data_IF_658455629805
#
_entry.id   IF_658455629805
#
_cell.length_a   1.000
_cell.length_b   1.000
_cell.length_c   1.000
_cell.angle_alpha   90.00
_cell.angle_beta   90.00
_cell.angle_gamma   90.00
#
_symmetry.space_group_name_H-M   'P 1'
#
loop_
_entity.id
_entity.type
_entity.pdbx_description
1 polymer ?
#
# COMPACT_ATOMS: atom_id res chain seq x y z
N UNK A 1 19.12 -3.45 0.05
CA UNK A 1 19.34 -1.83 -0.40
C UNK A 1 19.75 -0.98 -0.61
N UNK A 2 20.15 -0.20 -0.99
CA UNK A 2 20.84 1.02 -0.80
C UNK A 2 20.02 2.15 -0.53
N UNK A 3 20.25 3.21 0.37
CA UNK A 3 18.99 4.56 0.81
C UNK A 3 20.49 5.73 1.08
N UNK A 4 20.01 6.52 0.56
CA UNK A 4 20.60 8.16 0.80
C UNK A 4 20.91 8.69 2.45
N UNK A 5 19.54 8.29 3.06
CA UNK A 5 19.57 7.91 4.66
C UNK A 5 19.17 6.66 5.57
N UNK A 6 20.08 6.08 5.78
CA UNK A 6 20.07 4.71 6.25
C UNK A 6 19.84 5.22 7.70
N UNK A 7 19.59 6.05 8.29
CA UNK A 7 19.55 6.51 9.83
C UNK A 7 18.27 5.27 10.38
N UNK A 8 18.54 4.69 11.56
CA UNK A 8 17.90 3.95 12.11
C UNK A 8 17.74 2.70 11.57
N UNK A 9 18.39 1.97 10.14
CA UNK A 9 18.37 0.86 9.89
C UNK A 9 19.33 -0.12 10.02
N UNK A 10 19.44 -1.85 10.14
CA UNK A 10 20.55 -2.14 10.48
C UNK A 10 21.65 -2.55 8.91
N UNK A 11 23.31 -2.35 9.25
CA UNK A 11 23.83 -1.34 7.92
C UNK A 11 24.87 -3.16 7.44
N UNK A 12 24.68 -3.68 5.95
CA UNK A 12 25.01 -4.62 5.74
C UNK A 12 26.51 -4.69 5.52
N UNK A 13 27.47 -5.69 6.09
CA UNK A 13 28.50 -5.13 6.14
C UNK A 13 29.21 -5.79 4.91
N UNK A 14 30.73 -5.87 4.11
CA UNK A 14 30.92 -6.77 3.60
C UNK A 14 32.46 -6.42 3.32
N UNK A 15 33.18 -7.84 3.03
CA UNK A 15 34.22 -8.08 2.97
C UNK A 15 34.86 -8.43 1.49
N UNK A 16 35.58 -7.90 0.76
CA UNK A 16 36.14 -7.99 -0.83
C UNK A 16 34.54 -8.70 -1.82
N UNK A 17 33.50 -7.71 -1.10
CA UNK A 17 32.44 -7.82 -1.89
C UNK A 17 31.80 -8.86 -1.30
N UNK A 18 31.71 -9.76 -0.35
CA UNK A 18 31.04 -10.70 0.04
C UNK A 18 30.77 -10.10 1.26
N UNK A 19 29.10 -10.77 1.77
CA UNK A 19 28.37 -9.84 2.64
C UNK A 19 28.94 -11.08 3.98
N UNK A 20 29.14 -9.81 5.05
CA UNK A 20 30.02 -10.51 6.43
C UNK A 20 29.04 -10.73 7.63
N UNK A 21 28.27 -9.73 7.66
CA UNK A 21 27.19 -9.65 8.86
C UNK A 21 26.55 -8.15 8.62
N UNK A 22 25.93 -8.50 9.48
CA UNK A 22 24.73 -6.84 9.75
C UNK A 22 24.56 -6.36 11.23
N UNK A 23 25.17 -4.46 11.11
CA UNK A 23 25.00 -4.28 12.49
C UNK A 23 24.72 -3.29 12.39
N UNK A 24 23.26 -3.06 13.75
CA UNK A 24 22.29 -2.68 13.93
C UNK A 24 22.95 -0.79 14.11
N UNK A 25 21.59 -0.03 13.44
CA UNK A 25 22.16 1.36 14.11
C UNK A 25 22.66 1.89 15.29
N UNK A 26 22.27 1.11 16.18
CA UNK A 26 22.31 1.55 17.67
C UNK A 26 24.17 1.12 18.35
N UNK A 27 24.20 -0.38 17.16
CA UNK A 27 25.69 -0.75 17.62
C UNK A 27 26.43 -0.48 16.88
N UNK A 28 26.02 0.40 15.74
CA UNK A 28 27.10 0.78 14.67
C UNK A 28 28.26 1.81 14.77
N UNK A 29 29.21 1.71 14.35
CA UNK A 29 30.55 2.88 14.91
C UNK A 29 30.50 3.87 13.72
N UNK A 30 30.63 5.18 13.91
CA UNK A 30 30.77 6.55 13.03
C UNK A 30 30.64 5.47 11.50
N UNK A 31 32.07 5.15 11.82
CA UNK A 31 32.13 4.70 10.00
C UNK A 31 31.14 3.38 9.98
N UNK A 32 30.70 2.51 10.30
CA UNK A 32 30.04 1.94 10.12
C UNK A 32 28.35 2.18 9.79
N UNK A 33 28.46 3.55 10.59
CA UNK A 33 26.82 4.55 10.16
C UNK A 33 26.74 4.87 8.93
N UNK A 34 27.81 5.63 8.11
CA UNK A 34 28.10 5.96 6.62
C UNK A 34 28.10 4.68 5.55
N UNK A 35 27.44 3.63 5.94
CA UNK A 35 27.27 2.54 5.08
C UNK A 35 25.72 2.57 4.99
N UNK A 36 25.36 2.83 3.52
CA UNK A 36 24.50 2.91 2.88
C UNK A 36 23.49 1.94 2.31
N UNK A 37 24.20 0.47 2.48
CA UNK A 37 23.46 -1.12 2.02
C UNK A 37 22.94 -0.89 2.97
N UNK A 38 21.34 -0.91 3.87
CA UNK A 38 20.63 -1.65 4.90
C UNK A 38 20.20 -3.15 4.31
N UNK A 39 19.49 -3.36 5.49
CA UNK A 39 19.24 -4.52 6.14
C UNK A 39 17.63 -4.25 6.22
N UNK A 40 16.75 -5.16 5.35
CA UNK A 40 15.37 -4.44 5.29
C UNK A 40 14.15 -5.39 6.20
N UNK A 41 15.12 -6.50 6.88
CA UNK A 41 14.54 -7.89 7.76
C UNK A 41 14.32 -8.75 6.81
N UNK A 42 13.90 -8.67 5.65
CA UNK A 42 13.52 -9.78 4.83
C UNK A 42 15.08 -10.79 4.50
N UNK A 43 14.81 -12.39 5.37
CA UNK A 43 15.56 -12.73 4.74
C UNK A 43 15.13 -14.24 4.39
N UNK A 44 15.77 -15.43 4.06
CA UNK A 44 15.73 -16.80 3.95
C UNK A 44 16.36 -18.02 3.89
N UNK A 45 16.46 -18.88 4.71
CA UNK A 45 17.63 -19.76 5.05
C UNK A 45 16.85 -21.35 5.07
N UNK A 46 17.69 -22.05 5.10
CA UNK A 46 17.39 -23.73 5.19
C UNK A 46 16.90 -23.47 6.65
N UNK A 47 15.72 -24.59 7.26
CA UNK A 47 15.25 -24.46 8.34
C UNK A 47 15.88 -25.28 9.15
N UNK A 48 17.06 -25.94 9.12
CA UNK A 48 18.27 -26.51 10.23
C UNK A 48 18.77 -25.96 10.52
N UNK A 49 19.49 -24.94 9.30
CA UNK A 49 20.55 -24.09 9.96
C UNK A 49 19.77 -22.80 10.72
N UNK A 50 19.19 -22.42 10.25
CA UNK A 50 18.55 -21.38 11.07
C UNK A 50 17.52 -21.70 12.58
N UNK A 51 17.34 -22.96 12.75
CA UNK A 51 16.94 -23.14 13.91
C UNK A 51 18.87 -23.78 15.04
N UNK A 52 19.71 -23.98 14.15
CA UNK A 52 21.20 -23.94 15.01
C UNK A 52 21.87 -22.65 15.13
N UNK A 53 21.67 -21.50 14.17
CA UNK A 53 21.97 -20.13 14.88
C UNK A 53 21.22 -19.64 15.39
N UNK A 54 19.66 -19.98 15.61
CA UNK A 54 18.59 -19.04 16.95
C UNK A 54 19.25 -19.42 18.18
N UNK A 55 19.06 -20.52 18.01
CA UNK A 55 20.20 -21.92 19.30
C UNK A 55 21.53 -20.86 20.15
N UNK A 56 21.95 -20.29 19.22
CA UNK A 56 23.36 -19.19 19.52
C UNK A 56 23.30 -18.09 19.60
N UNK A 57 22.21 -17.33 19.38
CA UNK A 57 21.86 -15.61 19.50
C UNK A 57 21.88 -15.53 21.50
N UNK A 58 22.47 -14.88 21.82
CA UNK A 58 22.50 -14.04 22.83
C UNK A 58 22.09 -12.53 22.38
N UNK A 59 22.42 -11.74 24.07
CA UNK A 59 21.54 -10.26 24.15
C UNK A 59 22.94 -9.60 24.56
N UNK A 60 23.59 -9.77 24.32
CA UNK A 60 25.27 -9.06 24.69
C UNK A 60 25.58 -8.34 23.90
N UNK A 61 24.61 -6.83 23.39
CA UNK A 61 24.29 -5.56 22.90
C UNK A 61 23.98 -4.58 23.09
N UNK A 62 23.81 -3.63 22.46
CA UNK A 62 23.47 -2.12 22.85
C UNK A 62 22.02 -2.22 24.27
N UNK A 63 21.09 -3.17 23.28
CA UNK A 63 19.48 -3.12 23.93
C UNK A 63 19.39 -4.20 25.24
N UNK A 64 20.22 -5.09 24.84
CA UNK A 64 19.64 -6.24 25.29
C UNK A 64 18.46 -7.29 25.16
N UNK A 65 18.86 -7.13 23.83
CA UNK A 65 17.39 -8.16 22.93
C UNK A 65 18.30 -9.07 22.18
N UNK A 66 17.65 -10.18 21.78
CA UNK A 66 18.20 -10.81 20.49
C UNK A 66 18.10 -10.82 19.29
N UNK A 67 18.83 -10.07 18.65
CA UNK A 67 19.39 -9.81 17.47
C UNK A 67 19.11 -11.01 16.18
N UNK A 68 17.98 -11.21 15.46
CA UNK A 68 17.80 -12.10 14.53
C UNK A 68 18.96 -12.02 12.75
N UNK A 69 19.30 -10.52 13.23
CA UNK A 69 20.53 -10.02 12.58
C UNK A 69 21.98 -10.79 12.37
N UNK A 70 22.18 -10.93 13.50
CA UNK A 70 23.50 -11.81 14.23
C UNK A 70 23.45 -13.29 13.50
N UNK A 71 22.60 -13.84 12.96
CA UNK A 71 22.40 -14.48 12.15
C UNK A 71 23.53 -14.85 10.97
N UNK A 72 23.63 -13.82 10.17
CA UNK A 72 24.39 -13.37 9.37
C UNK A 72 25.70 -13.59 9.26
N UNK A 73 26.16 -13.09 10.45
CA UNK A 73 27.91 -12.88 10.75
C UNK A 73 28.00 -14.74 11.26
N UNK A 74 26.86 -15.20 12.11
CA UNK A 74 27.35 -16.88 12.35
C UNK A 74 27.06 -17.58 10.74
N UNK A 75 26.66 -17.28 9.99
CA UNK A 75 26.51 -17.78 8.49
C UNK A 75 27.57 -17.85 7.93
N UNK A 76 28.31 -16.68 8.05
CA UNK A 76 29.62 -16.49 7.63
C UNK A 76 30.98 -16.91 8.24
N UNK A 77 30.93 -17.15 9.38
CA UNK A 77 31.96 -18.18 10.11
C UNK A 77 31.84 -19.18 10.33
N UNK A 78 30.16 -19.73 10.00
CA UNK A 78 30.91 -20.87 9.69
C UNK A 78 31.17 -21.67 7.68
N UNK A 79 31.39 -20.23 7.09
CA UNK A 79 31.91 -20.65 5.59
C UNK A 79 30.85 -20.63 4.60
N UNK A 80 29.48 -19.97 5.14
CA UNK A 80 28.38 -19.95 4.47
C UNK A 80 28.46 -19.07 3.30
N UNK A 81 27.95 -18.74 2.29
CA UNK A 81 27.82 -17.61 1.32
C UNK A 81 26.53 -16.66 1.83
N UNK A 82 26.61 -15.56 1.71
CA UNK A 82 25.27 -14.88 2.08
C UNK A 82 24.87 -14.50 0.97
N UNK A 83 24.15 -14.60 -0.11
CA UNK A 83 23.47 -13.62 -1.03
C UNK A 83 22.47 -12.50 -0.95
N UNK A 84 23.09 -11.71 -1.13
CA UNK A 84 22.08 -9.86 -1.10
C UNK A 84 21.59 -10.13 -2.25
N UNK A 85 20.23 -9.59 -2.58
CA UNK A 85 19.26 -9.10 -3.27
C UNK A 85 18.44 -7.86 -3.21
N UNK A 86 17.75 -7.38 -4.09
CA UNK A 86 17.42 -5.81 -4.09
C UNK A 86 16.39 -5.96 -4.58
N UNK A 87 15.29 -5.42 -3.69
CA UNK A 87 13.82 -5.30 -4.28
C UNK A 87 13.86 -4.44 -5.64
N UNK A 88 12.37 -4.60 -6.56
CA UNK A 88 12.53 -3.49 -8.30
C UNK A 88 12.29 -2.25 -7.52
N UNK A 89 11.78 -1.92 -6.29
CA UNK A 89 11.61 -0.89 -5.87
C UNK A 89 11.36 -0.47 -4.39
N UNK A 90 11.94 0.69 -4.04
CA UNK A 90 12.01 1.06 -2.22
C UNK A 90 10.86 0.81 -1.45
N UNK A 91 9.95 1.05 -2.44
CA UNK A 91 8.87 1.33 -1.69
C UNK A 91 8.42 -0.13 -0.92
N UNK A 92 8.45 -1.28 -1.90
CA UNK A 92 8.53 -2.58 -0.96
C UNK A 92 8.95 -3.08 0.26
N UNK A 93 9.88 -2.17 0.48
CA UNK A 93 10.59 -2.74 1.55
C UNK A 93 11.27 -1.81 2.64
N UNK A 94 10.36 -0.66 2.46
CA UNK A 94 10.40 0.63 3.40
C UNK A 94 9.63 -0.06 4.59
N UNK A 95 9.99 0.41 5.42
CA UNK A 95 9.07 -0.17 7.11
C UNK A 95 8.73 0.78 7.95
N UNK A 96 7.66 0.61 8.45
CA UNK A 96 6.75 2.19 9.00
C UNK A 96 7.34 1.91 10.92
N UNK A 97 8.13 2.70 11.06
CA UNK A 97 8.27 2.81 12.52
C UNK A 97 7.22 4.32 13.22
N UNK A 98 6.99 5.50 12.52
CA UNK A 98 5.76 5.76 12.73
C UNK A 98 5.04 6.44 11.61
N UNK A 99 4.24 7.38 12.04
CA UNK A 99 3.13 8.09 11.13
C UNK A 99 3.06 8.89 9.76
N UNK A 100 4.33 9.54 10.15
CA UNK A 100 4.42 10.24 8.85
C UNK A 100 5.33 9.22 7.48
N UNK A 101 6.37 8.20 7.89
CA UNK A 101 6.34 6.94 7.29
C UNK A 101 5.26 5.79 6.79
N UNK A 102 4.22 5.95 7.34
CA UNK A 102 3.15 5.30 6.62
C UNK A 102 2.28 6.58 5.42
N UNK A 103 2.58 7.57 6.00
CA UNK A 103 1.42 8.56 5.37
C UNK A 103 2.10 8.66 3.83
N UNK A 104 3.60 8.93 3.98
CA UNK A 104 4.58 8.20 2.86
C UNK A 104 4.05 7.37 1.90
N UNK A 105 3.80 6.08 2.65
CA UNK A 105 3.64 4.54 1.70
C UNK A 105 2.39 4.73 1.44
N UNK A 106 1.83 5.70 2.24
CA UNK A 106 0.17 5.28 1.39
C UNK A 106 -0.13 5.94 0.53
N UNK A 107 0.55 7.00 0.15
CA UNK A 107 0.66 8.04 -0.91
C UNK A 107 1.10 7.60 -2.04
N UNK A 108 1.92 6.74 -1.75
CA UNK A 108 3.14 5.65 -2.90
C UNK A 108 2.24 4.66 -3.41
N UNK A 109 1.56 3.80 -2.58
CA UNK A 109 0.93 2.62 -2.95
C UNK A 109 -0.57 3.22 -3.67
N UNK A 110 -0.93 4.40 -3.04
CA UNK A 110 -2.53 5.22 -4.02
C UNK A 110 -1.81 5.37 -5.86
N UNK A 111 -0.61 6.44 -5.84
CA UNK A 111 -0.14 6.57 -6.73
C UNK A 111 -0.01 5.44 -7.68
N UNK A 112 0.70 4.32 -7.28
CA UNK A 112 0.20 2.88 -8.08
C UNK A 112 -0.40 2.62 -8.75
N UNK A 113 -1.67 2.29 -7.63
CA UNK A 113 -2.75 2.22 -7.67
C UNK A 113 -3.28 2.68 -8.91
N UNK A 114 -3.29 4.51 -9.03
CA UNK A 114 -3.96 5.13 -9.94
C UNK A 114 -3.46 5.00 -11.08
N UNK A 115 -1.96 4.30 -11.42
CA UNK A 115 -1.32 4.53 -13.13
C UNK A 115 -1.58 3.17 -12.96
N UNK A 116 -1.76 2.13 -12.62
CA UNK A 116 -2.48 1.14 -12.85
C UNK A 116 -4.28 0.85 -13.44
N UNK A 117 -4.73 2.15 -12.72
CA UNK A 117 -6.46 2.35 -13.58
C UNK A 117 -6.04 3.11 -14.92
N UNK A 118 -5.40 4.09 -14.50
CA UNK A 118 -5.12 4.97 -16.07
C UNK A 118 -4.73 3.91 -17.06
N UNK A 119 -3.83 3.20 -17.11
CA UNK A 119 -3.39 2.32 -17.81
C UNK A 119 -4.34 0.82 -18.34
N UNK A 120 -5.26 0.93 -17.17
CA UNK A 120 -6.22 -0.31 -17.63
C UNK A 120 -7.48 0.70 -18.26
N UNK A 121 -7.70 2.19 -18.96
CA UNK A 121 -8.17 2.59 -19.44
C UNK A 121 -9.58 3.49 -18.57
N UNK A 122 -9.08 3.45 -16.84
CA UNK A 122 -10.09 4.38 -16.55
C UNK A 122 -9.62 5.76 -16.41
N UNK A 123 -10.38 6.61 -16.77
CA UNK A 123 -9.72 7.63 -16.73
C UNK A 123 -10.17 8.77 -15.12
N UNK A 124 -9.11 8.77 -14.38
CA UNK A 124 -9.11 9.79 -13.45
C UNK A 124 -8.47 10.78 -13.87
N UNK A 125 -9.40 11.79 -13.24
CA UNK A 125 -9.69 13.18 -13.38
C UNK A 125 -8.09 13.91 -12.50
N UNK A 126 -7.55 13.56 -12.02
CA UNK A 126 -6.31 13.87 -10.60
C UNK A 126 -6.03 12.76 -10.10
N UNK A 127 -5.01 12.00 -10.83
CA UNK A 127 -4.46 10.58 -9.57
C UNK A 127 -3.82 10.93 -8.32
N UNK A 128 -3.75 12.13 -7.96
CA UNK A 128 -2.89 12.55 -6.92
C UNK A 128 -4.29 12.73 -6.15
N UNK A 129 -5.39 12.78 -6.50
CA UNK A 129 -6.61 12.98 -5.27
C UNK A 129 -7.51 11.89 -5.80
N UNK A 130 -6.96 10.71 -5.79
CA UNK A 130 -7.88 9.71 -5.67
C UNK A 130 -7.30 8.71 -4.55
N UNK A 131 -8.47 7.92 -4.06
CA UNK A 131 -7.65 7.04 -2.92
C UNK A 131 -8.74 5.61 -3.12
N UNK A 132 -8.51 4.59 -3.35
CA UNK A 132 -8.77 3.20 -3.57
C UNK A 132 -8.42 2.47 -2.35
N UNK A 133 -9.13 1.73 -1.49
CA UNK A 133 -8.86 1.65 -0.40
C UNK A 133 -10.35 -0.11 -0.15
N UNK A 134 -9.80 -0.70 -1.04
CA UNK A 134 -10.11 -2.11 -1.34
C UNK A 134 -9.90 -2.66 -2.72
N UNK A 135 -10.99 -3.29 -3.36
CA UNK A 135 -10.50 -3.50 -4.55
C UNK A 135 -11.73 -2.86 -5.69
N UNK A 136 -11.24 -2.47 -6.54
CA UNK A 136 -12.30 -1.69 -7.72
C UNK A 136 -12.18 -3.15 -9.14
N UNK A 137 -13.69 -3.40 -9.15
CA UNK A 137 -14.02 -3.73 -11.29
C UNK A 137 -14.41 -3.03 -11.52
N UNK A 138 -14.04 -2.42 -12.88
CA UNK A 138 -14.36 -1.29 -13.60
C UNK A 138 -15.08 -1.94 -15.05
N UNK A 139 -15.94 -1.69 -15.89
CA UNK A 139 -15.88 -1.55 -17.33
C UNK A 139 -15.41 -0.85 -18.48
N UNK A 140 -15.68 -0.55 -19.39
CA UNK A 140 -15.13 0.58 -19.97
C UNK A 140 -15.69 1.85 -20.28
N UNK A 141 -14.54 2.82 -20.16
CA UNK A 141 -14.73 4.19 -20.45
C UNK A 141 -15.41 5.16 -19.47
N UNK A 142 -14.82 4.48 -18.06
CA UNK A 142 -15.30 5.13 -16.40
C UNK A 142 -14.57 6.38 -16.44
N UNK A 143 -15.30 7.46 -15.51
CA UNK A 143 -14.45 8.43 -15.44
C UNK A 143 -14.50 8.75 -13.87
N UNK A 144 -13.42 9.18 -13.11
CA UNK A 144 -13.70 9.30 -11.87
C UNK A 144 -13.03 11.03 -11.89
N UNK A 145 -14.19 12.09 -11.34
CA UNK A 145 -13.27 12.99 -10.80
C UNK A 145 -12.44 13.11 -9.84
N UNK A 146 -12.43 14.41 -9.58
CA UNK A 146 -11.22 14.43 -8.18
C UNK A 146 -11.61 14.02 -6.66
N UNK A 147 -11.08 13.91 -5.63
CA UNK A 147 -11.20 13.55 -4.41
C UNK A 147 -12.16 12.71 -4.15
N UNK A 148 -12.01 11.68 -5.06
CA UNK A 148 -13.32 10.61 -5.00
C UNK A 148 -12.20 9.41 -4.44
N UNK A 149 -13.28 8.71 -3.08
CA UNK A 149 -12.70 7.41 -2.11
C UNK A 149 -13.07 6.34 -2.82
N UNK A 150 -12.95 5.55 -2.48
CA UNK A 150 -13.73 3.68 -3.40
C UNK A 150 -13.08 3.27 -2.37
N UNK A 151 -14.18 2.65 -1.09
CA UNK A 151 -13.89 1.64 0.01
C UNK A 151 -14.58 -0.07 -0.18
N UNK A 152 -13.60 -0.81 0.21
CA UNK A 152 -13.67 -2.43 0.32
C UNK A 152 -14.00 -3.13 -0.95
N UNK A 153 -15.49 -3.01 -1.54
CA UNK A 153 -15.33 -3.72 -2.75
C UNK A 153 -16.30 -3.28 -3.67
N UNK A 154 -15.81 -2.38 -4.86
CA UNK A 154 -16.33 -1.72 -5.62
C UNK A 154 -16.34 -1.86 -6.97
N UNK A 155 -17.99 -2.11 -7.55
CA UNK A 155 -18.59 -2.31 -8.73
C UNK A 155 -18.56 -1.39 -9.73
N UNK A 156 -17.98 -1.06 -10.95
CA UNK A 156 -18.50 0.01 -11.60
C UNK A 156 -18.90 -0.58 -13.09
N UNK A 157 -19.36 -0.27 -13.44
CA UNK A 157 -20.03 -0.82 -15.20
C UNK A 157 -19.50 0.30 -16.18
N UNK A 158 -20.15 0.04 -17.51
CA UNK A 158 -19.09 0.92 -18.70
C UNK A 158 -19.46 1.99 -18.34
N UNK A 159 -19.06 3.19 -18.90
CA UNK A 159 -19.06 4.83 -18.99
C UNK A 159 -19.83 5.28 -18.05
N UNK A 160 -19.49 4.59 -16.80
CA UNK A 160 -19.96 5.34 -15.06
C UNK A 160 -19.17 6.77 -15.30
N UNK A 161 -19.64 7.47 -14.97
CA UNK A 161 -19.03 9.08 -14.49
C UNK A 161 -20.02 8.73 -12.67
N UNK A 162 -18.25 9.29 -11.97
CA UNK A 162 -18.38 9.93 -10.56
C UNK A 162 -18.01 11.28 -10.40
N UNK A 163 -18.67 12.20 -9.98
CA UNK A 163 -18.17 13.46 -9.55
C UNK A 163 -17.09 14.23 -8.44
N UNK A 164 -16.68 14.75 -8.36
CA UNK A 164 -15.94 15.14 -7.74
C UNK A 164 -16.51 14.59 -6.04
N UNK A 165 -15.38 14.49 -5.21
CA UNK A 165 -15.73 14.42 -3.69
C UNK A 165 -16.56 13.46 -3.05
N UNK A 166 -17.22 12.36 -4.40
CA UNK A 166 -17.78 11.29 -3.91
C UNK A 166 -16.96 10.05 -2.93
N UNK A 167 -17.96 9.38 -2.32
CA UNK A 167 -17.49 7.80 -1.20
C UNK A 167 -18.29 6.96 -2.00
N UNK A 168 -17.89 6.00 -2.37
CA UNK A 168 -18.23 4.61 -2.70
C UNK A 168 -17.76 3.46 -2.05
N UNK A 169 -18.92 3.03 -1.41
CA UNK A 169 -18.11 2.34 -0.51
C UNK A 169 -19.13 0.43 -0.45
N UNK A 170 -18.45 -1.07 -0.97
CA UNK A 170 -19.06 -1.91 -1.10
C UNK A 170 -20.50 -2.10 -1.67
N UNK A 171 -20.40 -0.98 -2.92
CA UNK A 171 -21.46 -0.53 -4.18
C UNK A 171 -21.22 -1.27 -5.57
N UNK A 172 -22.16 -1.54 -6.01
CA UNK A 172 -22.26 -1.95 -7.55
C UNK A 172 -23.20 -1.22 -8.23
N UNK A 173 -22.01 -0.43 -9.45
CA UNK A 173 -22.95 0.86 -9.86
C UNK A 173 -23.25 0.28 -11.61
N UNK A 174 -24.35 -0.02 -12.22
CA UNK A 174 -24.57 -0.51 -13.27
C UNK A 174 -24.06 0.44 -14.29
N UNK A 175 -24.09 -0.13 -15.33
CA UNK A 175 -23.67 0.92 -16.82
C UNK A 175 -24.28 1.95 -17.03
N UNK A 176 -23.69 3.38 -17.86
CA UNK A 176 -24.05 4.76 -18.20
C UNK A 176 -25.00 5.12 -16.65
N UNK A 177 -24.12 4.73 -15.53
CA UNK A 177 -24.79 5.85 -14.61
C UNK A 177 -24.13 6.77 -13.96
N UNK A 178 -24.34 8.40 -13.47
CA UNK A 178 -24.01 9.44 -13.19
C UNK A 178 -24.12 9.40 -11.58
N UNK A 179 -22.63 9.53 -11.04
CA UNK A 179 -22.97 10.02 -9.51
C UNK A 179 -22.38 11.49 -9.42
N UNK A 180 -23.68 12.69 -8.41
CA UNK A 180 -23.25 14.11 -9.03
C UNK A 180 -22.10 14.07 -7.47
N UNK A 181 -21.40 15.06 -7.64
CA UNK A 181 -20.52 15.67 -6.49
C UNK A 181 -20.97 15.50 -5.21
N UNK A 182 -19.63 14.41 -4.06
CA UNK A 182 -20.35 15.19 -2.94
C UNK A 182 -21.46 14.30 -2.61
N UNK A 183 -21.56 12.83 -3.29
CA UNK A 183 -22.54 11.86 -2.78
C UNK A 183 -21.92 10.54 -2.21
N UNK A 184 -22.62 10.04 -1.95
CA UNK A 184 -22.25 8.99 -0.31
C UNK A 184 -23.00 7.71 -1.02
N UNK A 185 -22.30 6.75 -1.19
CA UNK A 185 -23.28 5.64 -1.60
C UNK A 185 -22.41 4.64 -1.04
N UNK A 186 -23.19 3.36 0.08
CA UNK A 186 -22.88 2.40 0.58
C UNK A 186 -23.82 1.29 0.50
N UNK A 187 -22.73 0.34 0.58
CA UNK A 187 -23.51 -0.90 0.58
C UNK A 187 -24.84 -1.35 -0.46
N UNK A 188 -24.59 -0.34 -1.48
CA UNK A 188 -25.99 -0.63 -2.95
C UNK A 188 -25.24 -1.44 -3.88
N UNK A 189 -26.78 -1.18 -4.53
CA UNK A 189 -27.30 -1.56 -6.15
C UNK A 189 -27.70 -0.91 -6.86
N UNK A 190 -27.39 -0.08 -7.37
CA UNK A 190 -27.97 0.64 -8.49
C UNK A 190 -27.67 0.12 -10.04
N UNK A 191 -28.91 0.15 -10.47
CA UNK A 191 -28.99 -0.46 -12.23
C UNK A 191 -28.48 0.38 -12.82
N UNK A 192 -28.31 0.09 -14.33
CA UNK A 192 -27.83 0.69 -14.85
C UNK A 192 -28.70 1.61 -15.73
N UNK A 193 -28.08 3.03 -15.87
CA UNK A 193 -28.81 4.58 -16.14
C UNK A 193 -29.56 5.06 -15.28
N UNK A 194 -29.03 4.65 -14.10
CA UNK A 194 -29.21 5.41 -12.82
C UNK A 194 -28.73 6.51 -12.90
N UNK A 195 -29.31 7.90 -12.14
CA UNK A 195 -28.69 9.10 -11.82
C UNK A 195 -28.80 9.55 -10.26
N UNK A 196 -27.58 9.73 -9.79
CA UNK A 196 -27.90 10.23 -8.32
C UNK A 196 -27.49 11.37 -8.57
N UNK A 197 -28.71 12.02 -7.93
CA UNK A 197 -28.77 14.04 -7.71
C UNK A 197 -28.03 13.99 -6.94
N UNK A 198 -27.12 15.58 -6.69
CA UNK A 198 -26.30 16.16 -5.76
C UNK A 198 -26.44 16.17 -4.30
N UNK A 199 -25.84 15.77 -3.37
CA UNK A 199 -25.61 15.42 -1.82
C UNK A 199 -26.79 14.93 -1.27
N UNK A 200 -26.72 13.54 -2.53
CA UNK A 200 -27.66 12.55 -1.63
C UNK A 200 -26.72 11.20 -1.20
N UNK A 201 -27.22 11.00 -0.05
CA UNK A 201 -26.80 9.83 0.42
C UNK A 201 -27.53 8.63 0.10
N UNK A 202 -26.80 7.42 -0.55
CA UNK A 202 -27.82 6.63 -0.83
C UNK A 202 -26.94 5.34 -0.24
N UNK A 203 -27.75 4.40 0.90
CA UNK A 203 -27.81 3.62 1.88
C UNK A 203 -28.77 2.89 1.42
N UNK A 204 -28.19 1.34 1.25
CA UNK A 204 -29.16 0.38 0.61
C UNK A 204 -30.41 0.24 0.00
N UNK A 205 -30.12 0.51 -1.56
CA UNK A 205 -30.88 0.35 -2.40
C UNK A 205 -31.09 -0.83 -3.01
N UNK A 206 -32.11 -1.58 -2.58
CA UNK A 206 -31.85 -2.73 -3.05
C UNK A 206 -32.70 -3.34 -4.34
N UNK A 207 -33.10 -2.37 -5.54
CA UNK A 207 -33.16 -2.07 -6.88
C UNK A 207 -33.83 -0.35 -6.96
N UNK A 208 -32.99 0.20 -7.62
CA UNK A 208 -33.58 1.41 -7.89
C UNK A 208 -34.05 1.29 -9.30
N UNK A 209 -34.99 0.56 -9.67
CA UNK A 209 -35.63 1.19 -11.14
C UNK A 209 -35.94 2.23 -11.85
N UNK A 210 -35.83 3.28 -11.11
CA UNK A 210 -35.99 4.48 -11.88
C UNK A 210 -36.27 5.55 -10.76
N UNK A 211 -35.50 6.36 -10.35
CA UNK A 211 -35.15 7.33 -9.16
C UNK A 211 -36.15 8.80 -9.61
N UNK A 212 -37.20 8.82 -10.28
CA UNK A 212 -38.05 10.27 -10.02
C UNK A 212 -39.85 9.53 -10.13
N UNK A 213 -40.47 10.04 -9.07
CA UNK A 213 -41.33 11.12 -9.00
C UNK A 213 -41.99 10.71 -7.43
N UNK A 214 -42.27 12.43 -7.28
CA UNK A 214 -42.88 12.91 -6.09
C UNK A 214 -42.76 12.54 -4.84
N UNK A 215 -42.06 13.26 -3.60
CA UNK A 215 -42.88 13.42 -2.49
C UNK A 215 -42.55 15.38 -1.93
N UNK A 216 -43.78 15.66 -1.72
CA UNK A 216 -44.36 17.27 -2.07
C UNK A 216 -43.52 18.19 -0.99
N UNK A 217 -43.50 19.50 -1.64
CA UNK A 217 -43.19 20.77 -1.18
C UNK A 217 -44.24 20.96 0.26
N UNK A 218 -44.15 20.39 1.36
CA UNK A 218 -44.74 21.01 2.46
C UNK A 218 -44.22 22.00 3.08
N UNK A 219 -44.60 23.07 3.03
CA UNK A 219 -44.14 24.49 3.92
C UNK A 219 -43.77 24.17 5.65
#
# INVERSE_FOLDING_TARGET
>A
MVLDEPSGYGRITRENGKVTGIVEHKDATEAQRQIQEINTGILIANGADLKRWLAKLDNNNAQGEFYITDIIAMAYQEGREIAAVHPARISETDGVNNRLQLSRLERIYQSEQAEKLLLAGVMLRDPARFDLRGTLSHGRDVEIDTNVILEGNVVLGNRVKIGAGCVIKNATIGDDCEISPYSVVEDAHLEAACTIGRLRVCVRALNCSKALTSVTSSK
#
